data_IF_439667460738
#
_entry.id   IF_439667460738
#
_cell.length_a   1.000
_cell.length_b   1.000
_cell.length_c   1.000
_cell.angle_alpha   90.00
_cell.angle_beta   90.00
_cell.angle_gamma   90.00
#
_symmetry.space_group_name_H-M   'P 1'
#
loop_
_entity.id
_entity.type
_entity.pdbx_description
1 polymer ?
#
# COMPACT_ATOMS: atom_id res chain seq x y z
N UNK A 1 -34.37 64.48 -29.24
CA UNK A 1 -34.41 63.22 -30.11
C UNK A 1 -32.28 63.24 -29.83
N UNK A 2 -31.87 62.09 -29.09
CA UNK A 2 -30.32 62.20 -28.93
C UNK A 2 -29.86 61.07 -28.85
N UNK A 3 -29.11 60.18 -29.80
CA UNK A 3 -28.82 59.09 -30.05
C UNK A 3 -27.25 58.87 -29.53
N UNK A 4 -27.09 58.49 -28.17
CA UNK A 4 -25.83 57.88 -27.76
C UNK A 4 -25.62 56.56 -28.52
N UNK A 5 -24.21 56.49 -28.45
CA UNK A 5 -23.39 55.42 -29.40
C UNK A 5 -22.19 54.81 -28.76
N UNK A 6 -22.73 53.85 -28.39
CA UNK A 6 -22.31 53.07 -27.34
C UNK A 6 -20.75 52.58 -28.04
N UNK A 7 -19.17 52.22 -27.63
CA UNK A 7 -18.52 52.05 -28.07
C UNK A 7 -18.37 50.56 -27.40
N UNK A 8 -17.86 49.98 -28.67
CA UNK A 8 -17.72 48.67 -27.94
C UNK A 8 -15.64 48.57 -27.63
N UNK A 9 -15.97 47.94 -26.19
CA UNK A 9 -14.44 47.28 -25.55
C UNK A 9 -14.39 46.36 -25.98
N UNK A 10 -13.00 46.19 -26.59
CA UNK A 10 -12.27 45.11 -27.12
C UNK A 10 -11.41 44.37 -25.70
N UNK A 11 -12.09 42.99 -25.89
CA UNK A 11 -11.10 42.13 -24.55
C UNK A 11 -10.14 41.74 -24.59
N UNK A 12 -8.91 42.36 -24.50
CA UNK A 12 -7.35 41.36 -24.85
C UNK A 12 -7.21 40.72 -23.89
N UNK A 13 -7.23 39.03 -24.74
CA UNK A 13 -6.32 38.09 -24.02
C UNK A 13 -4.89 38.27 -23.28
N UNK A 14 -5.41 37.64 -21.83
CA UNK A 14 -4.14 37.78 -21.53
C UNK A 14 -2.94 36.70 -21.90
N UNK A 15 -1.72 37.29 -21.84
CA UNK A 15 -0.37 36.63 -22.26
C UNK A 15 -0.15 35.00 -21.16
N UNK A 16 -0.07 34.24 -21.40
CA UNK A 16 0.85 32.95 -20.68
C UNK A 16 1.50 32.99 -20.76
N UNK A 17 1.98 33.70 -19.18
CA UNK A 17 3.41 33.96 -18.91
C UNK A 17 4.27 32.36 -18.78
N UNK A 18 4.99 32.42 -19.63
CA UNK A 18 6.21 31.00 -20.11
C UNK A 18 6.73 31.28 -17.92
N UNK A 19 6.26 29.86 -17.56
CA UNK A 19 7.28 29.67 -16.47
C UNK A 19 9.15 29.41 -16.13
N UNK A 20 9.62 29.91 -15.88
CA UNK A 20 11.21 29.34 -15.63
C UNK A 20 11.25 28.46 -15.58
N UNK A 21 11.97 27.78 -16.53
CA UNK A 21 12.69 26.51 -16.20
C UNK A 21 13.59 26.94 -15.07
N UNK A 22 12.83 25.36 -14.22
CA UNK A 22 13.77 25.36 -12.41
C UNK A 22 14.70 24.48 -13.26
N UNK A 23 16.07 24.98 -13.11
CA UNK A 23 17.53 24.31 -13.05
C UNK A 23 17.37 22.97 -11.92
N UNK A 24 17.19 21.97 -12.25
CA UNK A 24 16.67 20.82 -11.03
C UNK A 24 18.64 20.46 -10.62
N UNK A 25 19.08 21.13 -9.18
CA UNK A 25 20.59 21.33 -8.53
C UNK A 25 20.12 19.82 -8.28
N UNK A 26 21.04 18.85 -9.03
CA UNK A 26 21.48 17.22 -8.79
C UNK A 26 22.49 17.89 -7.33
N UNK A 27 21.21 17.30 -6.06
CA UNK A 27 21.83 17.28 -4.95
C UNK A 27 22.62 15.75 -4.70
N UNK A 28 23.75 15.51 -4.68
CA UNK A 28 24.34 14.55 -4.25
C UNK A 28 23.57 13.54 -3.19
N UNK A 29 23.64 12.07 -3.42
CA UNK A 29 22.63 11.84 -2.33
C UNK A 29 23.71 11.13 -1.35
N UNK A 30 23.05 11.32 0.04
CA UNK A 30 23.84 10.99 1.08
C UNK A 30 24.58 9.56 0.82
N UNK A 31 26.07 9.42 1.88
CA UNK A 31 27.34 8.48 1.59
C UNK A 31 25.97 7.69 2.87
N UNK A 32 25.80 6.44 2.37
CA UNK A 32 24.81 5.69 3.39
C UNK A 32 25.54 5.02 4.12
N UNK A 33 24.62 5.23 5.42
CA UNK A 33 25.33 4.67 6.57
C UNK A 33 24.94 3.03 5.94
N UNK A 34 25.59 2.07 6.42
CA UNK A 34 25.87 0.89 5.83
C UNK A 34 24.68 -0.23 6.71
N UNK A 35 23.81 -0.96 5.91
CA UNK A 35 22.79 -1.81 6.24
C UNK A 35 23.08 -3.02 6.76
N UNK A 36 22.92 -3.10 8.03
CA UNK A 36 23.36 -4.32 8.37
C UNK A 36 22.13 -5.62 8.68
N UNK A 37 21.74 -6.55 7.68
CA UNK A 37 20.94 -7.30 8.04
C UNK A 37 20.79 -8.45 8.55
N UNK A 38 19.98 -8.70 9.78
CA UNK A 38 20.23 -9.80 10.91
C UNK A 38 19.56 -10.79 9.56
N UNK A 39 20.39 -11.63 10.06
CA UNK A 39 20.62 -12.97 9.54
C UNK A 39 19.36 -14.04 9.04
N UNK A 40 18.59 -14.15 7.52
CA UNK A 40 17.51 -14.77 7.21
C UNK A 40 18.19 -16.06 7.41
N UNK A 41 17.38 -17.49 7.35
CA UNK A 41 17.59 -18.82 6.52
C UNK A 41 18.02 -18.92 5.59
N UNK A 42 19.08 -19.83 5.61
CA UNK A 42 19.91 -20.10 4.54
C UNK A 42 19.51 -21.02 3.66
N UNK A 43 18.54 -20.38 2.07
CA UNK A 43 18.01 -21.04 1.23
C UNK A 43 19.46 -20.32 -0.16
N UNK A 44 19.78 -20.94 -0.49
CA UNK A 44 20.37 -21.34 -1.96
C UNK A 44 19.91 -19.66 -2.70
N UNK A 45 21.02 -18.58 -2.66
CA UNK A 45 20.36 -17.38 -3.73
C UNK A 45 20.21 -18.13 -5.02
N UNK A 46 18.41 -17.40 -6.03
CA UNK A 46 18.66 -17.37 -7.19
C UNK A 46 19.56 -16.17 -7.63
N UNK A 47 19.91 -16.73 -8.72
CA UNK A 47 20.96 -15.91 -9.77
C UNK A 47 20.41 -14.16 -9.97
N UNK A 48 20.81 -13.22 -9.12
CA UNK A 48 20.65 -11.92 -9.03
C UNK A 48 19.17 -11.41 -8.33
N UNK A 49 18.52 -12.39 -8.02
CA UNK A 49 17.23 -12.08 -6.42
C UNK A 49 18.17 -12.50 -5.10
N UNK A 50 18.13 -11.70 -4.09
CA UNK A 50 18.56 -11.85 -3.10
C UNK A 50 17.86 -12.64 -2.01
N UNK A 51 18.67 -13.28 -1.00
CA UNK A 51 17.69 -14.41 0.04
C UNK A 51 17.18 -14.07 0.32
N UNK A 52 15.68 -14.94 0.50
CA UNK A 52 14.63 -14.72 0.74
C UNK A 52 13.67 -14.11 0.18
N UNK A 53 14.12 -13.32 -0.73
CA UNK A 53 13.21 -12.56 -1.92
C UNK A 53 12.47 -13.30 -2.73
N UNK A 54 11.33 -13.13 -3.00
CA UNK A 54 10.77 -13.06 -4.42
C UNK A 54 11.03 -12.12 -5.58
N UNK A 55 10.45 -12.93 -6.86
CA UNK A 55 10.99 -11.88 -8.14
C UNK A 55 10.22 -10.18 -7.98
N UNK A 56 9.14 -10.56 -7.17
CA UNK A 56 8.14 -9.30 -6.74
C UNK A 56 8.44 -9.52 -5.08
N UNK A 57 8.86 -8.01 -4.90
CA UNK A 57 8.08 -8.02 -3.57
C UNK A 57 7.94 -6.35 -3.26
N UNK A 58 6.99 -6.18 -2.52
CA UNK A 58 6.05 -5.30 -2.26
C UNK A 58 6.92 -4.46 -1.43
N UNK A 59 7.16 -2.85 -1.85
CA UNK A 59 8.00 -1.65 -1.24
C UNK A 59 6.55 -0.58 -1.33
N UNK A 60 6.43 -0.55 0.57
CA UNK A 60 5.59 0.86 1.08
C UNK A 60 6.19 1.63 0.86
N UNK A 61 5.31 2.50 0.67
CA UNK A 61 6.00 4.51 1.38
C UNK A 61 4.83 4.70 1.92
N UNK A 62 5.56 5.47 2.88
CA UNK A 62 4.20 5.53 4.08
C UNK A 62 4.96 6.66 4.96
N UNK A 63 3.84 7.59 5.70
CA UNK A 63 4.22 8.22 6.49
C UNK A 63 4.50 7.74 8.04
N UNK A 64 5.90 8.04 8.66
CA UNK A 64 6.41 7.25 9.58
C UNK A 64 6.59 5.49 9.54
N UNK A 65 7.29 5.56 8.90
CA UNK A 65 7.99 4.25 8.23
C UNK A 65 8.22 3.09 9.51
N UNK A 66 9.27 4.43 10.75
CA UNK A 66 9.85 3.24 11.99
C UNK A 66 8.24 2.94 12.83
N UNK A 67 7.39 3.83 12.55
CA UNK A 67 6.20 3.27 13.48
C UNK A 67 5.04 2.51 12.63
N UNK A 68 5.16 2.66 11.29
CA UNK A 68 4.91 1.73 10.23
C UNK A 68 5.65 -0.25 10.71
N UNK A 69 6.51 0.08 10.51
CA UNK A 69 7.51 -1.50 11.09
C UNK A 69 7.10 -1.69 12.35
N UNK A 70 6.95 -1.26 13.43
CA UNK A 70 6.53 -1.63 15.01
C UNK A 70 4.99 -1.70 15.03
N UNK A 71 4.33 -1.18 14.14
CA UNK A 71 2.55 -1.91 13.86
C UNK A 71 2.52 -2.85 13.24
N UNK A 72 2.95 -3.03 12.22
CA UNK A 72 3.42 -4.29 11.69
C UNK A 72 3.75 -5.77 12.39
N UNK A 73 4.72 -5.37 13.45
CA UNK A 73 5.00 -6.63 14.37
C UNK A 73 3.94 -7.02 15.29
N UNK A 74 2.88 -5.76 15.67
CA UNK A 74 1.89 -5.99 16.33
C UNK A 74 0.98 -6.64 15.81
N UNK A 75 0.33 -6.41 14.03
CA UNK A 75 -0.86 -6.45 13.98
C UNK A 75 -0.66 -7.57 12.66
N UNK A 76 0.85 -7.77 12.43
CA UNK A 76 1.13 -9.20 11.20
C UNK A 76 1.49 -9.98 11.68
N UNK A 77 2.45 -9.92 13.30
CA UNK A 77 3.12 -10.80 13.30
C UNK A 77 4.58 -10.46 12.66
N UNK A 78 4.96 -9.49 11.96
CA UNK A 78 5.90 -9.35 10.92
C UNK A 78 7.09 -9.06 12.00
N UNK A 79 8.44 -9.76 11.21
CA UNK A 79 9.55 -9.53 12.10
C UNK A 79 10.92 -8.67 11.36
N UNK A 80 11.14 -7.68 11.67
CA UNK A 80 12.34 -6.62 11.79
C UNK A 80 13.61 -7.34 11.28
N UNK A 81 14.20 -7.27 10.00
CA UNK A 81 15.04 -7.69 9.42
C UNK A 81 16.00 -7.05 9.66
N UNK A 82 15.88 -5.25 9.42
CA UNK A 82 16.34 -4.05 9.51
C UNK A 82 15.97 -2.61 9.11
N UNK A 83 16.88 -1.85 9.63
CA UNK A 83 16.67 -0.63 9.19
C UNK A 83 17.57 0.46 8.84
N UNK A 84 17.47 1.52 7.96
CA UNK A 84 18.36 2.09 7.54
C UNK A 84 17.72 3.45 7.71
N UNK A 85 18.21 4.45 8.90
CA UNK A 85 17.60 5.67 9.09
C UNK A 85 18.08 6.38 8.04
N UNK A 86 18.08 8.23 7.72
CA UNK A 86 18.90 9.09 7.08
C UNK A 86 19.34 9.37 8.37
N UNK A 87 20.60 10.16 7.71
CA UNK A 87 21.38 10.62 8.83
C UNK A 87 21.34 11.76 9.98
N UNK A 88 19.72 12.27 9.86
CA UNK A 88 19.29 12.67 10.74
C UNK A 88 18.14 12.04 12.06
N UNK A 89 18.42 10.69 11.53
CA UNK A 89 17.33 10.41 12.88
C UNK A 89 16.32 10.22 12.41
N UNK A 90 15.59 10.90 11.60
CA UNK A 90 13.81 11.15 11.35
C UNK A 90 13.19 10.35 10.81
N UNK A 91 13.67 10.12 9.36
CA UNK A 91 13.34 9.14 8.81
C UNK A 91 14.10 7.96 8.62
N UNK A 92 13.28 7.00 7.76
CA UNK A 92 14.27 5.93 7.16
C UNK A 92 14.20 5.64 5.66
N UNK A 93 15.16 5.46 5.26
CA UNK A 93 15.29 5.44 3.86
C UNK A 93 15.39 4.15 3.78
N UNK A 94 15.55 2.95 4.34
CA UNK A 94 14.87 2.15 3.98
C UNK A 94 14.67 0.97 5.26
N UNK A 95 13.59 0.22 5.13
CA UNK A 95 12.89 -1.01 6.08
C UNK A 95 12.91 -2.07 5.73
N UNK A 96 13.32 -3.22 5.99
CA UNK A 96 13.06 -4.15 5.83
C UNK A 96 12.60 -5.44 6.68
N UNK A 97 10.81 -5.98 6.21
CA UNK A 97 10.71 -7.17 7.53
C UNK A 97 10.51 -8.21 6.94
N UNK A 98 10.34 -9.17 7.58
CA UNK A 98 9.23 -10.42 7.14
C UNK A 98 7.95 -10.75 7.81
N UNK A 99 7.11 -10.77 6.55
CA UNK A 99 5.79 -11.37 7.18
C UNK A 99 5.31 -13.15 6.56
N UNK A 100 5.05 -13.56 7.25
CA UNK A 100 4.90 -14.98 6.85
C UNK A 100 6.13 -15.55 6.33
N UNK A 101 6.12 -15.81 5.19
CA UNK A 101 7.11 -16.09 4.56
C UNK A 101 8.18 -14.97 3.34
N UNK A 102 7.03 -14.02 3.66
CA UNK A 102 7.35 -12.66 2.37
C UNK A 102 7.71 -11.98 3.08
N UNK A 103 9.29 -10.90 2.09
CA UNK A 103 9.74 -9.71 2.36
C UNK A 103 8.64 -8.79 2.24
N UNK A 104 8.85 -8.02 3.35
CA UNK A 104 8.14 -6.15 3.10
C UNK A 104 9.02 -5.30 3.27
N UNK A 105 9.72 -4.54 1.98
CA UNK A 105 10.27 -3.15 2.16
C UNK A 105 9.14 -2.19 2.36
N UNK A 106 9.63 -1.30 3.53
CA UNK A 106 9.37 0.10 3.53
C UNK A 106 10.31 1.31 3.66
N UNK A 107 9.97 2.30 3.05
CA UNK A 107 10.81 3.61 3.23
C UNK A 107 9.40 5.09 3.50
N UNK A 108 10.32 6.15 4.13
CA UNK A 108 9.51 7.33 4.31
C UNK A 108 9.11 7.96 3.14
N UNK A 109 7.74 8.54 3.60
CA UNK A 109 7.85 9.68 2.05
C UNK A 109 8.50 10.55 2.05
N UNK A 110 9.05 10.91 0.97
CA UNK A 110 9.70 11.79 0.17
C UNK A 110 9.50 12.58 -0.45
N UNK A 111 8.12 13.60 -0.88
CA UNK A 111 7.78 14.32 -1.38
C UNK A 111 8.87 15.04 -2.53
N UNK A 112 9.85 15.57 -2.24
CA UNK A 112 10.79 15.99 -2.85
C UNK A 112 11.10 15.25 -4.00
N UNK A 113 11.21 13.86 -3.59
CA UNK A 113 11.73 13.08 -4.66
C UNK A 113 10.40 12.50 -4.93
N UNK A 114 8.94 12.87 -5.30
CA UNK A 114 7.89 11.77 -5.96
C UNK A 114 7.53 10.83 -4.85
N UNK A 115 8.06 10.66 -3.86
CA UNK A 115 7.44 9.30 -3.00
C UNK A 115 6.81 9.87 -2.24
N UNK A 116 5.33 9.19 -2.35
CA UNK A 116 3.95 9.96 -1.72
C UNK A 116 3.43 8.30 -1.06
N UNK A 117 3.40 8.78 0.53
CA UNK A 117 2.29 7.76 0.64
C UNK A 117 0.61 7.78 0.67
N UNK A 118 0.05 6.45 1.27
CA UNK A 118 -1.31 6.20 0.80
C UNK A 118 -2.37 8.04 1.40
N UNK A 119 -1.99 8.33 2.21
CA UNK A 119 -2.44 9.70 2.93
C UNK A 119 -2.55 10.66 2.01
N UNK A 120 -1.46 11.16 1.30
CA UNK A 120 -1.00 12.23 0.94
C UNK A 120 -1.44 12.02 -0.91
N UNK A 121 -1.94 10.76 -1.13
CA UNK A 121 -2.55 10.41 -2.32
C UNK A 121 -3.83 9.79 -1.96
N UNK A 122 -4.77 9.97 -1.39
CA UNK A 122 -5.97 9.98 -0.79
C UNK A 122 -6.52 9.12 -0.70
N UNK A 123 -5.69 7.46 -0.65
CA UNK A 123 -6.09 6.44 -0.38
C UNK A 123 -4.66 5.42 -1.07
N UNK A 124 -4.91 3.98 -1.33
CA UNK A 124 -4.12 3.03 -1.38
C UNK A 124 -5.04 2.09 -2.83
N UNK A 125 -4.25 2.47 -4.49
CA UNK A 125 -5.18 1.39 -5.52
C UNK A 125 -4.31 0.26 -5.87
N UNK A 126 -3.24 -0.14 -4.04
CA UNK A 126 -2.70 -1.63 -4.20
C UNK A 126 -3.47 -2.24 -3.06
N UNK A 127 -3.71 -3.48 -2.84
CA UNK A 127 -4.49 -4.52 -1.46
C UNK A 127 -3.25 -5.46 -1.43
N UNK A 128 -2.71 -5.54 -0.18
CA UNK A 128 -1.89 -6.34 -0.07
C UNK A 128 -2.81 -7.80 0.68
N UNK A 129 -2.56 -8.86 0.30
CA UNK A 129 -3.69 -9.83 0.25
C UNK A 129 -2.49 -10.85 1.03
N UNK A 130 -2.78 -11.24 2.54
CA UNK A 130 -2.19 -12.03 3.07
C UNK A 130 -3.10 -13.40 3.74
N UNK A 131 -2.21 -14.61 3.21
CA UNK A 131 -2.84 -15.58 3.56
C UNK A 131 -2.34 -16.14 4.86
N UNK A 132 -3.00 -16.78 5.73
CA UNK A 132 -2.51 -17.08 6.92
C UNK A 132 -3.70 -18.89 7.26
N UNK A 133 -3.07 -19.41 8.01
CA UNK A 133 -4.08 -20.57 8.39
C UNK A 133 -5.18 -20.40 9.77
N UNK A 134 -5.54 -18.96 9.94
CA UNK A 134 -6.29 -18.88 10.62
C UNK A 134 -6.47 -16.88 10.78
N UNK A 135 -7.65 -16.47 9.58
CA UNK A 135 -7.88 -15.51 9.32
C UNK A 135 -8.57 -14.63 10.21
N UNK A 136 -9.22 -15.19 11.25
CA UNK A 136 -10.25 -14.42 12.08
C UNK A 136 -9.01 -14.25 13.12
N UNK A 137 -7.94 -14.73 13.69
CA UNK A 137 -6.97 -13.87 15.13
C UNK A 137 -6.27 -13.33 14.11
N UNK A 138 -5.59 -12.97 12.89
CA UNK A 138 -5.02 -12.35 12.57
C UNK A 138 -5.98 -10.75 12.29
N UNK A 139 -7.52 -10.97 11.91
CA UNK A 139 -7.94 -10.04 11.56
C UNK A 139 -7.93 -9.36 12.89
N UNK A 140 -8.66 -9.94 13.87
CA UNK A 140 -8.78 -9.29 15.36
C UNK A 140 -7.44 -8.53 15.83
N UNK A 141 -6.56 -9.60 15.81
CA UNK A 141 -5.15 -8.46 16.14
C UNK A 141 -4.68 -7.34 15.37
N UNK A 142 -5.11 -7.30 14.39
CA UNK A 142 -4.87 -6.02 13.57
C UNK A 142 -5.83 -4.92 13.81
N UNK A 143 -6.94 -5.58 13.92
CA UNK A 143 -8.11 -4.43 14.53
C UNK A 143 -7.65 -4.27 16.12
N UNK A 144 -7.20 -4.90 17.18
CA UNK A 144 -6.83 -4.52 18.14
C UNK A 144 -5.11 -3.49 17.79
N UNK A 145 -4.48 -3.91 17.22
CA UNK A 145 -3.63 -3.04 16.78
C UNK A 145 -3.74 -1.69 16.38
N UNK A 146 -4.87 -1.11 15.70
CA UNK A 146 -5.62 -0.08 15.44
C UNK A 146 -5.90 -0.10 13.41
N UNK A 147 -6.56 -1.27 12.72
CA UNK A 147 -6.57 -1.29 12.06
C UNK A 147 -8.10 -0.71 11.96
N UNK A 148 -8.92 -0.27 10.44
CA UNK A 148 -10.23 -0.09 10.88
C UNK A 148 -10.75 -1.22 9.25
N UNK A 149 -12.17 -1.96 9.93
CA UNK A 149 -12.68 -2.63 8.59
C UNK A 149 -12.79 -2.18 7.54
N UNK A 150 -12.63 -2.36 6.14
CA UNK A 150 -12.62 -1.94 4.73
C UNK A 150 -14.37 -3.16 4.21
N UNK A 151 -13.98 -4.16 4.77
CA UNK A 151 -14.28 -5.55 4.18
C UNK A 151 -14.82 -6.20 5.44
N UNK A 152 -16.41 -6.43 6.34
CA UNK A 152 -15.76 -7.64 7.68
C UNK A 152 -15.39 -8.97 6.65
N UNK A 153 -14.88 -9.75 8.33
CA UNK A 153 -14.65 -10.89 7.76
C UNK A 153 -15.80 -11.97 7.87
N UNK A 154 -15.47 -12.75 6.40
CA UNK A 154 -16.66 -13.54 6.61
C UNK A 154 -16.20 -14.95 5.25
N UNK A 155 -17.21 -15.82 5.06
CA UNK A 155 -17.27 -17.11 4.37
C UNK A 155 -17.32 -16.75 2.88
N UNK A 156 -16.61 -16.36 1.77
CA UNK A 156 -16.42 -16.01 0.79
C UNK A 156 -17.05 -17.19 -0.64
N UNK A 157 -17.99 -16.91 -0.89
CA UNK A 157 -18.70 -17.43 -2.60
C UNK A 157 -17.70 -18.50 -3.05
N UNK A 158 -15.87 -17.57 -3.00
CA UNK A 158 -14.59 -18.40 -3.68
C UNK A 158 -13.89 -19.40 -2.85
N UNK A 159 -14.89 -19.75 -1.70
CA UNK A 159 -14.11 -20.52 -0.97
C UNK A 159 -13.31 -20.53 0.11
N UNK A 160 -13.09 -18.72 0.45
CA UNK A 160 -11.68 -18.25 1.53
C UNK A 160 -12.89 -17.91 2.52
N UNK A 161 -12.78 -18.05 3.85
CA UNK A 161 -12.49 -16.95 4.82
C UNK A 161 -11.92 -15.51 4.58
N UNK A 162 -12.27 -14.09 4.26
CA UNK A 162 -11.61 -13.25 3.78
C UNK A 162 -12.80 -12.42 4.26
N UNK A 163 -11.71 -11.21 4.83
CA UNK A 163 -11.70 -10.04 4.81
C UNK A 163 -10.98 -8.51 4.82
N UNK A 164 -11.00 -7.33 4.90
CA UNK A 164 -10.70 -6.57 4.08
C UNK A 164 -10.26 -5.42 5.24
N UNK A 165 -9.30 -4.91 5.93
CA UNK A 165 -8.48 -3.84 6.67
C UNK A 165 -8.13 -2.59 5.98
N UNK A 166 -7.83 -1.52 6.61
CA UNK A 166 -7.34 -0.29 6.29
C UNK A 166 -5.92 -0.19 7.40
N UNK A 167 -5.03 -0.08 7.34
CA UNK A 167 -3.94 0.23 8.35
C UNK A 167 -3.95 2.24 8.61
N UNK A 168 -3.55 2.35 9.66
CA UNK A 168 -3.17 4.04 9.86
C UNK A 168 -2.47 4.91 9.22
N UNK A 169 -1.38 3.39 7.94
CA UNK A 169 -0.63 5.00 7.10
C UNK A 169 -1.77 4.84 6.23
N UNK A 170 -2.54 3.74 5.95
CA UNK A 170 -3.98 4.12 4.41
C UNK A 170 -3.14 3.07 3.89
N UNK A 171 -2.35 2.00 4.22
CA UNK A 171 -2.38 0.75 3.39
C UNK A 171 -3.33 0.03 3.63
N UNK A 172 -4.05 -1.18 2.30
CA UNK A 172 -5.06 -1.92 2.23
C UNK A 172 -4.62 -3.24 2.25
N UNK A 173 -5.00 -4.24 3.36
CA UNK A 173 -4.66 -5.65 3.69
C UNK A 173 -6.07 -6.21 3.38
N UNK A 174 -5.99 -7.18 2.55
CA UNK A 174 -6.98 -8.17 2.41
C UNK A 174 -6.36 -9.69 3.70
N UNK A 175 -6.93 -10.03 4.57
CA UNK A 175 -6.54 -11.36 5.36
C UNK A 175 -7.96 -12.21 4.99
N UNK A 176 -6.72 -13.26 4.90
CA UNK A 176 -7.53 -14.35 4.31
C UNK A 176 -6.86 -15.89 4.69
N UNK A 177 -8.26 -16.97 4.67
CA UNK A 177 -7.73 -18.63 5.45
C UNK A 177 -8.61 -19.62 4.16
N UNK A 178 -8.37 -20.12 3.12
CA UNK A 178 -8.37 -20.84 2.64
C UNK A 178 -9.61 -22.05 3.01
N UNK A 179 -10.40 -22.30 3.33
CA UNK A 179 -11.39 -22.86 4.05
C UNK A 179 -12.18 -23.97 3.08
N UNK A 180 -11.64 -24.04 1.98
CA UNK A 180 -12.62 -24.83 0.75
C UNK A 180 -12.18 -24.99 -0.61
N UNK A 181 -11.50 -26.04 -1.33
CA UNK A 181 -11.44 -25.78 -2.49
C UNK A 181 -12.15 -26.32 -3.83
N UNK A 182 -12.63 -25.54 -4.61
CA UNK A 182 -13.72 -25.65 -5.82
C UNK A 182 -13.19 -25.71 -7.02
N UNK A 183 -14.24 -26.85 -7.58
CA UNK A 183 -13.87 -26.81 -8.83
C UNK A 183 -14.25 -25.58 -10.00
N UNK A 184 -14.21 -25.56 -11.07
CA UNK A 184 -14.36 -24.27 -11.61
C UNK A 184 -16.04 -24.15 -11.67
N UNK A 185 -16.59 -25.37 -11.97
CA UNK A 185 -18.06 -25.64 -11.81
C UNK A 185 -18.79 -25.31 -10.71
N UNK A 186 -18.06 -25.24 -9.56
CA UNK A 186 -18.40 -25.19 -8.75
C UNK A 186 -18.59 -23.65 -8.46
N UNK A 187 -17.13 -22.98 -8.59
CA UNK A 187 -16.80 -21.18 -8.57
C UNK A 187 -18.05 -20.81 -9.30
N UNK A 188 -18.10 -21.38 -10.49
CA UNK A 188 -19.08 -20.44 -11.04
C UNK A 188 -20.79 -20.40 -10.55
N UNK A 189 -21.16 -21.32 -10.27
CA UNK A 189 -22.06 -21.90 -9.63
C UNK A 189 -22.53 -21.33 -8.21
N UNK A 190 -21.41 -20.89 -7.30
CA UNK A 190 -21.43 -20.13 -6.35
C UNK A 190 -21.00 -18.65 -6.42
N UNK A 191 -20.57 -18.10 -7.64
CA UNK A 191 -20.60 -16.79 -8.25
C UNK A 191 -21.82 -16.47 -8.69
N UNK A 192 -23.12 -17.21 -9.45
CA UNK A 192 -24.42 -16.63 -9.62
C UNK A 192 -24.97 -16.58 -9.07
N UNK A 193 -25.21 -17.86 -7.93
CA UNK A 193 -25.95 -17.40 -6.68
C UNK A 193 -25.39 -15.96 -5.70
N UNK A 194 -24.14 -16.09 -5.73
CA UNK A 194 -23.63 -14.74 -4.85
C UNK A 194 -24.58 -13.72 -5.03
N UNK A 195 -24.27 -13.13 -6.36
CA UNK A 195 -24.92 -11.84 -7.25
C UNK A 195 -26.70 -12.04 -7.42
N UNK A 196 -27.20 -13.46 -7.58
CA UNK A 196 -28.41 -13.43 -7.40
C UNK A 196 -28.99 -12.58 -6.02
N UNK A 197 -27.92 -13.29 -5.11
CA UNK A 197 -28.61 -12.96 -3.57
C UNK A 197 -28.39 -11.34 -3.29
N UNK A 198 -27.59 -10.30 -3.95
CA UNK A 198 -27.26 -9.62 -4.34
C UNK A 198 -27.90 -8.24 -4.61
N UNK A 199 -29.04 -8.72 -5.28
CA UNK A 199 -30.03 -8.15 -6.36
C UNK A 199 -31.34 -7.85 -5.94
N UNK A 200 -31.48 -7.45 -5.00
CA UNK A 200 -32.83 -6.98 -4.11
C UNK A 200 -33.75 -6.56 -5.23
N UNK A 201 -34.73 -7.35 -5.85
CA UNK A 201 -35.68 -6.61 -6.57
C UNK A 201 -35.15 -6.28 -7.99
N UNK A 202 -36.03 -7.09 -9.15
CA UNK A 202 -35.83 -7.08 -10.83
C UNK A 202 -35.88 -5.37 -10.66
N UNK A 203 -35.46 -4.83 -11.65
CA UNK A 203 -35.15 -3.29 -12.66
C UNK A 203 -34.29 -3.72 -13.51
#
# INVERSE_FOLDING_TARGET
MARSKAKARSKAKPARAKAPARKAAKKAAPKGAGYKLKSAPKAKPKKGIPEGFATLTAHLIVDGAADAMDFYKRAFGAQELGRAPMPDGKKLMHGLMKVGDSMLMLVDAFEDFGAKGPKALGGSPVTLHFYTSDADAVFQRALDAGCTVAIPIADMFWGDRYGKLKDPFGHEWSIATKIKDLTPEEMEKAQKAAFAAERPDGS
#
